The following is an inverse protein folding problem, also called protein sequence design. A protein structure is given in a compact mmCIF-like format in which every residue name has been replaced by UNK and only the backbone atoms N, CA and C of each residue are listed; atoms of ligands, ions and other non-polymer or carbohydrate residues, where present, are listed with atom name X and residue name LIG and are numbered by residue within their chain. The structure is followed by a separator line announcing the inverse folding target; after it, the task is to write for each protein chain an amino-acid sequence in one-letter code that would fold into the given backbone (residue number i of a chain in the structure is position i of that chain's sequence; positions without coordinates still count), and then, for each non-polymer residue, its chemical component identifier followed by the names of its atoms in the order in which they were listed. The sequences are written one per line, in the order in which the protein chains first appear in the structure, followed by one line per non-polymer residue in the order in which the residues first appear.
data_IF_460675159966
#
_entry.id   IF_460675159966
#
_cell.length_a   1.000
_cell.length_b   1.000
_cell.length_c   1.000
_cell.angle_alpha   90.00
_cell.angle_beta   90.00
_cell.angle_gamma   90.00
#
_symmetry.space_group_name_H-M   'P 1'
#
loop_
_entity.id
_entity.type
_entity.pdbx_description
1 polymer ?
#
# COMPACT_ATOMS: atom_id res chain seq x y z
N UNK A 1 18.91 -69.07 -23.83
CA UNK A 1 19.82 -67.75 -24.21
C UNK A 1 18.82 -66.49 -23.90
N UNK A 2 18.46 -65.86 -22.79
CA UNK A 2 17.40 -64.45 -23.26
C UNK A 2 18.36 -63.16 -23.05
N UNK A 3 18.42 -63.15 -24.39
CA UNK A 3 18.92 -61.31 -25.05
C UNK A 3 18.53 -60.54 -23.93
N UNK A 4 19.13 -59.63 -22.91
CA UNK A 4 18.42 -58.64 -22.57
C UNK A 4 18.77 -57.34 -23.73
N UNK A 5 17.46 -56.75 -23.84
CA UNK A 5 17.61 -55.81 -24.44
C UNK A 5 17.84 -54.30 -23.32
N UNK A 6 19.27 -54.03 -23.69
CA UNK A 6 19.29 -52.98 -23.05
C UNK A 6 18.83 -51.41 -23.62
N UNK A 7 17.69 -51.62 -23.31
CA UNK A 7 16.76 -50.51 -23.69
C UNK A 7 17.48 -48.46 -23.37
N UNK A 8 18.31 -48.15 -24.59
CA UNK A 8 18.79 -47.24 -24.05
C UNK A 8 18.73 -46.03 -23.74
N UNK A 9 18.48 -45.70 -22.36
CA UNK A 9 17.82 -44.80 -21.91
C UNK A 9 18.52 -43.55 -22.40
N UNK A 10 17.89 -42.54 -23.16
CA UNK A 10 17.99 -41.48 -23.93
C UNK A 10 18.55 -40.30 -22.67
N UNK A 11 19.92 -39.78 -22.60
CA UNK A 11 20.45 -39.30 -21.68
C UNK A 11 20.37 -37.25 -22.06
N UNK A 12 20.17 -36.73 -21.14
CA UNK A 12 20.53 -35.36 -21.60
C UNK A 12 21.24 -34.57 -20.72
N UNK A 13 22.56 -33.83 -21.04
CA UNK A 13 23.25 -33.00 -20.23
C UNK A 13 22.46 -31.05 -19.49
N UNK A 14 22.89 -31.34 -18.00
CA UNK A 14 22.54 -30.27 -17.74
C UNK A 14 23.68 -29.11 -17.86
N UNK A 15 23.12 -27.53 -18.35
CA UNK A 15 24.39 -26.66 -18.56
C UNK A 15 24.57 -25.93 -16.89
N UNK A 16 23.99 -26.37 -16.08
CA UNK A 16 23.92 -25.78 -15.08
C UNK A 16 25.33 -26.45 -13.91
N UNK A 17 24.92 -27.26 -13.56
CA UNK A 17 25.21 -28.75 -12.43
C UNK A 17 26.17 -29.54 -13.63
N UNK A 18 26.57 -29.41 -15.10
CA UNK A 18 27.10 -30.23 -15.97
C UNK A 18 26.94 -31.89 -15.54
N UNK A 19 25.94 -32.43 -15.05
CA UNK A 19 25.63 -33.33 -15.20
C UNK A 19 24.53 -34.39 -16.13
N UNK A 20 24.35 -35.36 -16.06
CA UNK A 20 23.77 -36.24 -17.28
C UNK A 20 22.48 -36.83 -16.57
N UNK A 21 21.72 -36.28 -16.51
CA UNK A 21 20.38 -36.70 -16.26
C UNK A 21 19.23 -37.55 -17.41
N UNK A 22 17.96 -38.23 -16.77
CA UNK A 22 17.13 -38.58 -17.32
C UNK A 22 16.47 -37.76 -18.34
N UNK A 23 15.37 -37.88 -19.44
CA UNK A 23 14.89 -36.79 -19.62
C UNK A 23 13.37 -36.34 -18.78
N UNK A 24 13.00 -37.10 -18.40
CA UNK A 24 11.86 -36.73 -17.32
C UNK A 24 12.55 -36.19 -16.04
N UNK A 25 13.87 -35.89 -15.94
CA UNK A 25 14.54 -34.64 -14.81
C UNK A 25 14.55 -33.88 -15.63
N UNK A 26 14.87 -33.62 -17.11
CA UNK A 26 14.66 -32.39 -17.48
C UNK A 26 14.24 -31.31 -18.16
N UNK A 27 14.19 -30.04 -17.62
CA UNK A 27 13.43 -28.87 -17.80
C UNK A 27 13.72 -28.41 -19.06
N UNK A 28 12.99 -27.90 -19.74
CA UNK A 28 12.88 -27.12 -21.41
C UNK A 28 12.19 -26.31 -21.14
N UNK A 29 11.90 -25.01 -21.67
CA UNK A 29 11.26 -24.22 -22.17
C UNK A 29 10.97 -23.80 -23.68
N UNK A 30 10.79 -24.91 -24.50
CA UNK A 30 11.13 -25.27 -25.93
C UNK A 30 9.89 -24.14 -26.50
N UNK A 31 9.31 -23.57 -25.89
CA UNK A 31 8.34 -22.45 -27.06
C UNK A 31 9.34 -21.04 -27.17
N UNK A 32 10.43 -21.09 -26.11
CA UNK A 32 10.56 -19.61 -25.98
C UNK A 32 12.59 -19.71 -25.94
N UNK A 33 12.71 -21.00 -25.73
CA UNK A 33 14.39 -21.34 -26.22
C UNK A 33 14.98 -22.60 -25.79
N UNK A 34 15.87 -23.39 -26.47
CA UNK A 34 16.24 -24.79 -26.41
C UNK A 34 17.29 -25.12 -25.32
N UNK A 35 17.29 -23.95 -24.30
CA UNK A 35 18.66 -24.31 -23.78
C UNK A 35 17.65 -25.48 -22.56
N UNK A 36 18.72 -26.28 -22.24
CA UNK A 36 18.77 -27.76 -21.29
C UNK A 36 18.73 -27.56 -19.58
N UNK A 37 18.55 -27.96 -18.97
CA UNK A 37 18.83 -27.57 -17.30
C UNK A 37 18.29 -28.93 -16.52
N UNK A 38 18.54 -29.65 -15.65
CA UNK A 38 18.10 -30.16 -14.78
C UNK A 38 16.77 -29.48 -14.19
N UNK A 39 15.65 -30.08 -13.67
CA UNK A 39 14.70 -29.73 -12.65
C UNK A 39 14.99 -29.13 -11.66
N UNK A 40 15.97 -29.91 -10.62
CA UNK A 40 16.88 -29.36 -9.43
C UNK A 40 17.64 -28.41 -9.62
N UNK A 41 18.10 -28.02 -10.64
CA UNK A 41 19.24 -26.69 -10.90
C UNK A 41 17.95 -25.64 -11.59
N UNK A 42 16.93 -25.66 -11.28
CA UNK A 42 15.96 -24.66 -12.05
C UNK A 42 15.19 -24.27 -10.97
N UNK A 43 14.83 -25.49 -10.10
CA UNK A 43 14.35 -25.65 -8.70
C UNK A 43 15.17 -24.48 -7.63
N UNK A 44 16.91 -24.51 -7.93
CA UNK A 44 17.45 -23.41 -6.89
C UNK A 44 16.96 -22.33 -7.79
N UNK A 45 17.69 -22.11 -8.96
CA UNK A 45 17.59 -21.03 -9.82
C UNK A 45 16.11 -20.14 -9.94
N UNK A 46 14.98 -20.40 -9.84
CA UNK A 46 14.03 -19.90 -9.22
C UNK A 46 13.28 -19.78 -7.59
N UNK A 47 13.92 -20.69 -6.96
CA UNK A 47 13.61 -20.53 -5.21
C UNK A 47 14.55 -19.11 -5.55
N UNK A 48 15.90 -18.99 -5.46
CA UNK A 48 16.82 -17.84 -5.21
C UNK A 48 16.09 -16.59 -5.80
N UNK A 49 16.02 -16.40 -6.95
CA UNK A 49 15.43 -15.36 -7.83
C UNK A 49 13.97 -15.06 -6.97
N UNK A 50 13.04 -16.00 -6.40
CA UNK A 50 11.88 -15.85 -5.89
C UNK A 50 12.52 -14.93 -4.37
N UNK A 51 13.08 -15.59 -3.90
CA UNK A 51 13.62 -14.93 -2.48
C UNK A 51 14.40 -13.68 -2.19
N UNK A 52 14.89 -13.64 -3.94
CA UNK A 52 15.52 -11.54 -4.48
C UNK A 52 14.57 -11.06 -4.53
N UNK A 53 13.30 -11.47 -4.45
CA UNK A 53 12.28 -10.56 -5.31
C UNK A 53 12.27 -10.45 -6.49
N UNK A 54 12.79 -11.30 -7.27
CA UNK A 54 12.79 -11.30 -8.82
C UNK A 54 12.23 -12.14 -9.30
N UNK A 55 10.35 -11.21 -10.27
CA UNK A 55 9.47 -12.06 -10.19
C UNK A 55 9.63 -12.33 -11.63
N UNK A 56 10.60 -11.70 -12.50
CA UNK A 56 10.84 -12.01 -14.01
C UNK A 56 12.11 -13.02 -13.93
N UNK A 57 11.77 -13.87 -13.92
CA UNK A 57 12.82 -15.07 -13.98
C UNK A 57 13.60 -15.64 -15.15
N UNK A 58 14.70 -15.21 -15.64
CA UNK A 58 14.97 -15.21 -16.91
C UNK A 58 15.89 -16.86 -17.16
N UNK A 59 15.60 -17.34 -18.53
CA UNK A 59 16.31 -18.63 -18.44
C UNK A 59 18.38 -18.23 -18.22
N UNK A 60 18.14 -18.98 -17.57
CA UNK A 60 19.97 -19.71 -16.90
C UNK A 60 21.11 -19.04 -17.46
N UNK A 61 20.67 -19.58 -18.99
CA UNK A 61 22.02 -19.55 -20.50
C UNK A 61 22.00 -18.03 -20.36
N UNK A 62 23.40 -17.46 -20.23
CA UNK A 62 23.47 -16.23 -20.62
C UNK A 62 23.17 -16.01 -22.35
N UNK A 63 22.72 -14.08 -21.35
CA UNK A 63 22.57 -13.39 -23.52
C UNK A 63 20.73 -13.91 -23.61
N UNK A 64 20.62 -15.09 -23.21
CA UNK A 64 18.85 -15.75 -23.59
C UNK A 64 18.08 -14.84 -22.80
N UNK A 65 16.97 -14.33 -23.10
CA UNK A 65 16.06 -13.12 -23.16
C UNK A 65 14.95 -14.21 -22.42
N UNK A 66 14.84 -15.77 -22.78
CA UNK A 66 13.77 -16.05 -22.81
C UNK A 66 12.99 -16.04 -21.25
N UNK A 67 12.30 -16.16 -20.58
CA UNK A 67 11.30 -15.97 -19.76
C UNK A 67 10.74 -17.42 -19.16
N UNK A 68 11.15 -17.65 -18.12
CA UNK A 68 10.49 -18.71 -17.41
C UNK A 68 9.44 -18.79 -16.69
N UNK A 69 8.10 -19.23 -16.68
CA UNK A 69 6.75 -18.80 -15.90
C UNK A 69 6.64 -19.90 -14.76
N UNK A 70 5.69 -19.90 -14.08
CA UNK A 70 5.41 -20.35 -12.96
C UNK A 70 4.72 -21.53 -13.36
N UNK A 71 4.06 -21.50 -14.23
CA UNK A 71 3.10 -22.62 -15.05
C UNK A 71 4.53 -23.84 -15.79
N UNK A 72 5.54 -23.35 -16.02
CA UNK A 72 6.48 -24.51 -16.23
C UNK A 72 7.26 -25.61 -15.05
N UNK A 73 7.12 -24.92 -13.85
CA UNK A 73 7.78 -25.42 -13.15
C UNK A 73 7.14 -25.90 -11.90
N UNK A 74 5.54 -25.95 -11.73
CA UNK A 74 4.89 -26.19 -11.01
C UNK A 74 4.75 -28.21 -10.61
N UNK A 75 5.32 -28.77 -11.64
CA UNK A 75 5.33 -30.43 -11.48
C UNK A 75 6.87 -30.62 -10.55
N UNK A 76 7.64 -29.43 -10.61
CA UNK A 76 8.71 -29.63 -9.25
C UNK A 76 8.90 -29.06 -8.57
N UNK A 77 8.78 -27.51 -8.61
CA UNK A 77 8.96 -26.48 -7.43
C UNK A 77 7.37 -27.27 -6.24
N UNK A 78 8.22 -26.77 -4.82
CA UNK A 78 7.23 -26.22 -3.92
C UNK A 78 6.39 -25.56 -4.02
N UNK A 79 4.93 -25.96 -3.31
CA UNK A 79 4.01 -25.05 -3.72
C UNK A 79 3.98 -23.94 -3.13
N UNK A 80 4.21 -23.70 -1.98
CA UNK A 80 4.65 -22.17 -0.96
C UNK A 80 5.73 -20.99 -2.28
N UNK A 81 6.40 -21.85 -3.06
CA UNK A 81 7.55 -20.79 -4.06
C UNK A 81 6.90 -20.99 -5.02
N UNK A 82 5.49 -21.35 -5.62
CA UNK A 82 4.73 -21.17 -7.10
C UNK A 82 3.87 -19.84 -6.37
N UNK A 83 3.16 -20.32 -5.31
CA UNK A 83 2.68 -19.13 -4.89
C UNK A 83 2.93 -18.32 -4.75
N UNK A 84 3.99 -17.79 -3.97
CA UNK A 84 4.67 -16.61 -3.61
C UNK A 84 4.87 -16.05 -5.23
N UNK A 85 5.42 -16.82 -6.20
CA UNK A 85 6.08 -16.10 -7.23
C UNK A 85 4.83 -15.12 -8.35
N UNK A 86 3.47 -16.58 -8.25
CA UNK A 86 2.54 -15.98 -8.93
C UNK A 86 2.10 -15.06 -8.06
N UNK A 87 1.88 -14.40 -6.87
CA UNK A 87 1.35 -13.75 -5.75
C UNK A 87 2.26 -12.59 -6.82
N UNK A 88 4.14 -12.26 -6.32
CA UNK A 88 4.43 -11.37 -6.98
C UNK A 88 4.30 -10.97 -8.07
N UNK A 89 4.09 -11.82 -9.33
CA UNK A 89 3.73 -11.50 -10.56
C UNK A 89 2.55 -10.39 -10.56
N UNK A 90 1.87 -11.51 -9.43
CA UNK A 90 0.06 -10.04 -9.58
C UNK A 90 0.44 -8.93 -8.84
N UNK A 91 1.18 -8.84 -8.06
CA UNK A 91 1.68 -7.30 -7.71
C UNK A 91 2.16 -6.75 -8.37
N UNK A 92 3.21 -7.05 -9.78
CA UNK A 92 4.34 -6.26 -10.16
C UNK A 92 3.26 -5.69 -11.27
N UNK A 93 2.44 -6.07 -11.60
CA UNK A 93 0.81 -5.74 -12.51
C UNK A 93 0.57 -4.26 -11.73
N UNK A 94 0.57 -4.49 -10.30
CA UNK A 94 -0.01 -3.09 -10.13
C UNK A 94 1.09 -1.90 -9.88
N UNK A 95 0.61 -0.74 -10.70
CA UNK A 95 1.16 0.62 -10.56
C UNK A 95 1.58 0.43 -9.03
N UNK A 96 2.90 1.41 -9.23
CA UNK A 96 3.03 2.17 -7.65
C UNK A 96 2.07 3.10 -6.98
N UNK A 97 2.08 3.65 -8.15
CA UNK A 97 1.14 4.81 -7.86
C UNK A 97 -0.31 4.90 -7.16
N UNK A 98 -0.88 3.02 -7.75
CA UNK A 98 -2.06 2.66 -7.51
C UNK A 98 -2.06 1.87 -5.98
N UNK A 99 -0.71 1.40 -5.45
CA UNK A 99 -0.48 1.40 -4.06
C UNK A 99 -0.11 2.25 -2.69
N UNK A 100 -1.33 2.19 -1.65
CA UNK A 100 -1.48 2.40 -0.66
C UNK A 100 -1.00 1.87 0.41
N UNK A 101 -1.04 2.44 1.62
CA UNK A 101 -1.35 1.36 2.73
C UNK A 101 -2.18 1.79 3.69
N UNK A 102 -2.91 1.11 4.63
CA UNK A 102 -3.75 0.98 5.60
C UNK A 102 -3.12 2.50 6.40
N UNK A 103 -3.97 3.09 6.72
CA UNK A 103 -3.21 4.64 7.65
C UNK A 103 -3.40 3.97 8.98
N UNK A 104 -4.14 3.24 9.47
CA UNK A 104 -3.66 2.45 10.75
C UNK A 104 -2.44 2.07 10.74
N UNK A 105 -1.35 2.12 11.89
CA UNK A 105 -0.25 1.65 11.85
C UNK A 105 -0.24 0.42 12.50
N UNK A 106 -0.72 -0.33 13.66
CA UNK A 106 -1.34 -1.69 13.71
C UNK A 106 -1.91 -2.24 12.34
N UNK A 107 -1.94 -1.94 11.50
CA UNK A 107 -2.86 -2.50 10.28
C UNK A 107 -1.84 -2.57 8.98
N UNK A 108 -1.72 -1.59 8.63
CA UNK A 108 -1.10 -1.40 7.38
C UNK A 108 -1.19 -2.20 6.53
N UNK A 109 -2.05 -3.24 5.86
CA UNK A 109 -2.31 -3.55 5.10
C UNK A 109 -2.34 -3.09 3.99
N UNK A 110 -1.46 -3.81 2.53
CA UNK A 110 -1.83 -3.08 1.39
C UNK A 110 -2.71 -3.04 0.57
N UNK A 111 -3.15 -1.65 -0.10
CA UNK A 111 -4.50 -1.29 -0.53
C UNK A 111 -4.07 -1.12 -1.79
N UNK A 112 -4.79 -1.23 -2.53
CA UNK A 112 -5.12 -0.99 -4.47
C UNK A 112 -6.13 0.05 -4.75
N UNK A 113 -5.37 1.02 -5.31
CA UNK A 113 -6.84 2.14 -5.93
C UNK A 113 -6.91 1.37 -7.48
N UNK A 114 -7.93 1.08 -7.79
CA UNK A 114 -8.53 0.38 -8.81
C UNK A 114 -8.41 1.39 -9.86
N UNK A 115 -8.42 3.04 -9.88
CA UNK A 115 -8.87 4.25 -10.74
C UNK A 115 -10.21 4.18 -10.88
N UNK A 116 -10.98 3.71 -10.29
CA UNK A 116 -12.64 3.59 -10.59
C UNK A 116 -13.10 5.28 -9.99
N UNK A 117 -14.31 5.05 -10.12
CA UNK A 117 -14.51 6.50 -9.21
C UNK A 117 -14.19 6.80 -7.74
N UNK A 118 -13.54 8.31 -7.53
CA UNK A 118 -13.61 8.94 -6.85
C UNK A 118 -13.91 8.88 -5.62
N UNK A 119 -13.74 7.49 -4.73
CA UNK A 119 -14.46 7.60 -3.49
C UNK A 119 -13.47 8.60 -2.64
N UNK A 120 -14.01 9.16 -1.71
CA UNK A 120 -13.22 9.80 -0.57
C UNK A 120 -13.46 8.84 0.67
N UNK A 121 -14.76 8.37 1.03
CA UNK A 121 -14.87 7.48 2.12
C UNK A 121 -14.40 5.74 1.82
N UNK A 122 -13.36 5.51 2.53
CA UNK A 122 -13.46 3.63 2.23
C UNK A 122 -13.21 3.28 3.39
N UNK A 123 -13.66 1.97 3.67
CA UNK A 123 -13.33 0.91 4.69
C UNK A 123 -12.02 0.26 4.35
N UNK A 124 -11.22 -0.28 5.49
CA UNK A 124 -10.25 -1.01 4.98
C UNK A 124 -10.36 -2.45 4.91
N UNK A 125 -10.66 -3.13 4.03
CA UNK A 125 -10.82 -4.68 3.92
C UNK A 125 -10.04 -5.81 5.08
N UNK A 126 -8.83 -5.38 5.95
CA UNK A 126 -8.59 -6.26 6.46
C UNK A 126 -8.40 -5.84 8.31
N UNK A 127 -8.97 -4.54 8.34
CA UNK A 127 -9.84 -3.99 10.20
C UNK A 127 -10.84 -2.90 9.76
N UNK A 128 -11.62 -3.30 9.21
CA UNK A 128 -13.00 -2.54 9.19
C UNK A 128 -12.93 -1.15 9.37
N UNK A 129 -11.95 -0.51 9.27
CA UNK A 129 -11.93 0.90 9.97
C UNK A 129 -12.17 1.79 8.61
N UNK A 130 -12.54 2.92 8.43
CA UNK A 130 -12.65 3.99 7.85
C UNK A 130 -11.60 4.84 7.43
N UNK A 131 -11.33 5.33 6.48
CA UNK A 131 -10.31 6.08 6.09
C UNK A 131 -10.71 7.12 4.87
N UNK A 132 -9.90 8.20 4.20
CA UNK A 132 -10.04 9.19 3.60
C UNK A 132 -9.07 8.07 2.41
N UNK A 133 -9.74 7.78 1.43
CA UNK A 133 -9.36 7.40 0.24
C UNK A 133 -7.84 8.41 -0.69
N UNK A 134 -8.45 9.50 -0.78
CA UNK A 134 -8.01 10.56 -1.41
C UNK A 134 -6.86 11.34 -0.57
N UNK A 135 -7.36 11.64 0.95
CA UNK A 135 -5.94 12.03 1.71
C UNK A 135 -5.00 10.81 2.38
N UNK A 136 -5.44 9.64 2.36
CA UNK A 136 -5.22 8.13 2.56
C UNK A 136 -4.40 8.26 4.32
N UNK A 137 -5.36 9.10 4.54
CA UNK A 137 -5.36 8.71 6.23
C UNK A 137 -6.75 8.27 7.23
N UNK A 138 -6.59 8.54 8.67
CA UNK A 138 -8.01 7.99 9.08
C UNK A 138 -9.25 9.11 8.84
N UNK A 139 -10.31 8.43 8.83
CA UNK A 139 -11.35 9.06 8.13
C UNK A 139 -11.72 10.28 9.17
N UNK A 140 -12.04 11.45 8.50
CA UNK A 140 -12.25 13.19 8.83
C UNK A 140 -13.66 13.26 8.94
N UNK A 141 -14.34 12.95 8.95
CA UNK A 141 -16.14 13.01 8.68
C UNK A 141 -16.08 14.87 9.36
N UNK A 142 -17.13 15.36 8.20
CA UNK A 142 -17.73 16.69 7.97
C UNK A 142 -16.54 17.44 7.72
N UNK A 143 -15.34 17.11 7.54
CA UNK A 143 -14.21 18.18 7.05
C UNK A 143 -14.07 17.79 5.71
N UNK A 144 -13.98 18.63 4.70
CA UNK A 144 -13.10 18.69 3.24
C UNK A 144 -11.67 18.19 3.48
N UNK A 145 -11.74 17.48 2.17
CA UNK A 145 -10.16 16.85 2.27
C UNK A 145 -8.81 18.12 1.97
N UNK A 146 -9.35 19.46 1.51
CA UNK A 146 -8.70 20.50 1.30
C UNK A 146 -8.41 21.30 2.60
N UNK A 147 -10.55 21.00 3.60
CA UNK A 147 -9.61 21.89 4.65
C UNK A 147 -8.79 21.02 5.86
N UNK A 148 -8.97 19.84 5.64
CA UNK A 148 -7.84 18.90 6.52
C UNK A 148 -6.32 19.27 6.06
N UNK A 149 -6.09 18.75 4.85
CA UNK A 149 -4.46 19.39 4.16
C UNK A 149 -4.05 20.74 4.69
N UNK A 150 -4.92 21.71 5.15
CA UNK A 150 -4.48 22.98 5.50
C UNK A 150 -4.00 22.73 7.34
N UNK A 151 -4.71 22.23 8.23
CA UNK A 151 -4.30 21.31 9.77
C UNK A 151 -2.43 21.39 10.03
N UNK A 152 -2.40 21.79 10.72
CA UNK A 152 -1.40 21.35 11.30
C UNK A 152 -1.30 20.09 11.72
N UNK A 153 -0.17 19.34 11.30
CA UNK A 153 0.44 17.62 11.59
C UNK A 153 -0.43 17.33 13.08
N UNK A 154 -0.39 18.53 14.40
CA UNK A 154 -0.91 17.44 15.57
C UNK A 154 -2.00 17.95 15.89
N UNK A 155 -2.85 18.89 14.89
CA UNK A 155 -4.58 19.10 15.07
C UNK A 155 -5.26 18.00 14.15
N UNK A 156 -4.51 17.14 13.24
CA UNK A 156 -4.89 15.73 12.79
C UNK A 156 -5.55 14.81 13.47
N UNK A 157 -5.60 14.87 14.86
CA UNK A 157 -5.91 13.28 15.60
C UNK A 157 -7.68 13.30 15.55
N UNK A 158 -7.88 12.38 15.32
CA UNK A 158 -9.36 11.95 15.31
C UNK A 158 -10.37 13.25 16.37
N UNK A 159 -9.61 12.72 17.75
CA UNK A 159 -10.46 13.83 18.74
C UNK A 159 -10.51 15.32 18.52
N UNK A 160 -9.39 15.89 18.21
CA UNK A 160 -9.43 17.22 18.07
C UNK A 160 -10.29 17.62 16.69
N UNK A 161 -10.28 17.11 15.66
CA UNK A 161 -11.20 16.61 13.92
C UNK A 161 -12.23 17.00 15.02
N UNK A 162 -12.99 15.92 15.76
CA UNK A 162 -14.17 16.06 16.47
C UNK A 162 -14.07 17.20 17.00
N UNK A 163 -13.67 17.92 17.67
CA UNK A 163 -14.36 18.79 18.92
C UNK A 163 -14.11 20.04 17.95
N UNK A 164 -13.14 20.17 16.44
CA UNK A 164 -12.89 21.66 15.20
C UNK A 164 -14.37 21.26 14.88
N UNK A 165 -15.00 20.30 14.66
CA UNK A 165 -16.63 20.12 14.40
C UNK A 165 -17.63 20.41 15.04
N UNK A 166 -17.46 20.00 16.58
CA UNK A 166 -18.14 20.31 17.39
C UNK A 166 -18.47 22.10 17.62
N UNK A 167 -17.12 22.42 17.68
CA UNK A 167 -17.10 23.78 17.85
C UNK A 167 -17.77 24.58 16.63
N UNK A 168 -17.38 23.79 15.70
CA UNK A 168 -17.93 24.83 14.12
C UNK A 168 -19.58 24.81 14.01
N UNK A 169 -20.31 23.66 14.54
CA UNK A 169 -21.30 23.09 14.92
C UNK A 169 -21.84 24.07 15.81
N UNK A 170 -21.21 24.19 17.00
CA UNK A 170 -21.72 25.22 18.09
C UNK A 170 -21.36 26.74 17.47
N UNK A 171 -20.51 27.27 16.75
CA UNK A 171 -20.04 28.26 16.08
C UNK A 171 -19.54 29.07 17.65
N UNK A 172 -18.07 28.07 18.48
CA UNK A 172 -17.64 28.53 19.21
C UNK A 172 -15.92 28.88 18.34
N UNK A 173 -15.89 29.91 19.38
CA UNK A 173 -14.39 30.69 18.69
C UNK A 173 -13.59 30.49 19.37
N UNK A 174 -12.09 30.05 18.55
CA UNK A 174 -10.84 30.32 19.26
C UNK A 174 -10.20 31.60 19.65
N UNK A 175 -9.90 32.04 21.11
CA UNK A 175 -8.86 32.95 21.55
C UNK A 175 -8.09 33.65 20.06
N UNK A 176 -7.60 34.63 19.97
CA UNK A 176 -6.47 34.67 19.07
C UNK A 176 -5.25 34.60 20.03
N UNK A 177 -4.95 34.82 21.48
CA UNK A 177 -3.41 34.41 21.93
C UNK A 177 -3.32 33.27 22.31
N UNK A 178 -4.39 32.48 22.97
CA UNK A 178 -4.53 31.28 23.51
C UNK A 178 -4.65 30.19 22.79
N UNK A 179 -5.35 30.14 21.33
CA UNK A 179 -6.09 28.83 20.69
C UNK A 179 -7.21 28.42 21.46
N UNK A 180 -7.68 28.47 22.87
CA UNK A 180 -8.78 27.43 23.23
C UNK A 180 -9.77 28.22 22.30
N UNK A 181 -10.70 27.15 22.52
CA UNK A 181 -12.40 27.63 22.09
C UNK A 181 -12.98 27.84 23.55
N UNK A 182 -13.40 29.24 22.65
CA UNK A 182 -14.64 30.44 23.79
C UNK A 182 -15.82 29.87 22.90
N UNK A 183 -17.06 29.23 24.25
CA UNK A 183 -18.74 29.34 24.07
C UNK A 183 -18.83 30.72 24.34
N UNK A 184 -19.69 31.37 23.42
CA UNK A 184 -20.73 32.12 23.99
C UNK A 184 -21.96 31.90 24.27
N UNK A 185 -22.42 31.77 25.75
CA UNK A 185 -24.18 31.88 26.51
C UNK A 185 -24.83 33.17 25.94
N UNK A 186 -24.60 34.21 25.97
CA UNK A 186 -25.41 35.28 25.51
C UNK A 186 -24.76 36.61 25.80
N UNK A 187 -25.29 38.14 25.16
CA UNK A 187 -24.47 39.22 25.06
C UNK A 187 -24.12 39.57 24.38
N UNK A 188 -23.40 40.07 24.31
CA UNK A 188 -22.40 41.10 23.79
C UNK A 188 -21.55 40.38 22.94
N UNK A 189 -20.69 40.85 22.05
CA UNK A 189 -19.73 40.31 20.99
C UNK A 189 -18.18 40.77 21.58
N UNK A 190 -17.93 41.39 23.12
CA UNK A 190 -17.31 41.58 23.40
C UNK A 190 -16.76 40.32 24.81
N UNK A 191 -15.35 39.62 24.53
CA UNK A 191 -15.49 38.46 25.44
C UNK A 191 -13.85 38.67 25.73
N UNK A 192 -13.90 37.91 27.34
CA UNK A 192 -12.70 38.04 27.75
C UNK A 192 -12.55 36.52 27.70
N UNK A 193 -11.29 36.20 27.55
CA UNK A 193 -10.91 34.91 27.77
C UNK A 193 -10.11 34.29 28.72
N UNK A 194 -10.16 33.40 29.29
CA UNK A 194 -9.30 32.48 30.47
C UNK A 194 -8.15 32.98 31.15
N UNK A 195 -7.36 33.24 29.39
CA UNK A 195 -6.10 33.85 29.23
C UNK A 195 -6.16 35.42 29.65
N UNK A 196 -6.79 36.07 29.91
CA UNK A 196 -7.06 37.30 30.03
C UNK A 196 -7.16 38.20 28.30
N UNK A 197 -6.94 37.82 27.10
CA UNK A 197 -7.48 38.54 26.08
C UNK A 197 -8.58 38.30 25.72
N UNK A 198 -8.88 39.96 25.32
CA UNK A 198 -10.17 40.44 24.84
C UNK A 198 -10.01 40.60 23.24
N UNK A 199 -11.37 39.86 23.06
CA UNK A 199 -11.78 39.58 21.75
C UNK A 199 -12.87 39.75 21.51
N UNK A 200 -13.95 40.41 19.53
CA UNK A 200 -14.93 40.63 19.54
C UNK A 200 -14.99 39.06 18.52
N UNK A 201 -15.91 38.45 19.52
CA UNK A 201 -16.44 36.71 18.84
C UNK A 201 -17.20 36.83 18.39
N UNK A 202 -17.45 38.30 17.26
CA UNK A 202 -17.86 38.46 15.69
C UNK A 202 -17.34 38.06 15.15
N UNK A 203 -15.74 38.46 15.19
CA UNK A 203 -14.63 38.72 13.97
C UNK A 203 -13.21 37.65 14.46
N UNK A 204 -13.49 37.47 15.40
CA UNK A 204 -12.11 36.80 16.63
C UNK A 204 -10.90 38.20 16.42
N UNK A 205 -10.99 39.47 16.19
CA UNK A 205 -10.21 40.56 16.62
C UNK A 205 -9.79 40.68 17.57
N UNK A 206 -8.88 41.32 17.66
CA UNK A 206 -8.46 42.04 19.38
C UNK A 206 -10.12 43.30 19.64
N UNK A 207 -10.33 43.44 20.64
CA UNK A 207 -11.36 44.13 21.20
C UNK A 207 -10.55 45.80 21.87
N UNK A 208 -11.03 46.28 21.02
CA UNK A 208 -10.40 47.72 21.18
C UNK A 208 -11.71 48.72 21.59
N UNK A 209 -11.75 50.19 22.06
CA UNK A 209 -13.24 50.87 22.20
C UNK A 209 -13.58 51.55 20.64
N UNK A 210 -12.88 51.46 20.27
CA UNK A 210 -13.18 51.74 18.55
C UNK A 210 -13.39 50.58 17.42
N UNK A 211 -13.99 49.11 17.83
CA UNK A 211 -13.77 47.81 17.31
C UNK A 211 -15.69 48.10 16.96
N UNK A 212 -15.51 48.43 15.68
CA UNK A 212 -16.95 48.40 15.07
C UNK A 212 -16.87 46.67 14.37
N UNK A 213 -17.92 45.93 14.42
CA UNK A 213 -18.54 44.62 14.03
C UNK A 213 -19.33 44.72 13.01
N UNK A 214 -18.68 44.70 11.63
CA UNK A 214 -20.18 44.00 10.99
C UNK A 214 -20.16 42.49 10.35
N UNK A 215 -21.12 42.25 11.17
CA UNK A 215 -21.39 40.61 10.76
C UNK A 215 -21.19 39.85 9.35
#
# INVERSE_FOLDING_TARGET
MVTSKDTKVLKSFCGICMDTKAPSEMFSNATVCGHLFCSDCIRGHVSCKIKENIVSVKCPEPKCKGVIGPELCRSFLPKEVIERWENALCESLILGTQKFYCPFKDCSAMLVDDGGEAVTSSECPNCNRLFCAQCKVAWHTGMRCNDFKRLKKNERNPEDIMLMQLAKNKKWRRCPSCNFYVEKRDGCHHITCRCGYEFCYGCGKKYDKSHACNP
#
